data_IF_180415973092
#
_entry.id   IF_180415973092
#
_cell.length_a   1.000
_cell.length_b   1.000
_cell.length_c   1.000
_cell.angle_alpha   90.00
_cell.angle_beta   90.00
_cell.angle_gamma   90.00
#
_symmetry.space_group_name_H-M   'P 1'
#
loop_
_entity.id
_entity.type
_entity.pdbx_description
1 polymer ?
#
# COMPACT_ATOMS: atom_id res chain seq x y z
N UNK A 1 -4.04 -20.22 45.11
CA UNK A 1 -3.51 -19.04 45.00
C UNK A 1 -3.34 -19.36 43.18
N UNK A 2 -3.51 -18.11 42.59
CA UNK A 2 -3.06 -17.53 41.15
C UNK A 2 -1.88 -17.48 41.15
N UNK A 3 -1.27 -18.43 40.22
CA UNK A 3 0.19 -18.31 40.28
C UNK A 3 1.00 -17.06 39.59
N UNK A 4 0.06 -16.45 38.48
CA UNK A 4 0.80 -15.45 37.75
C UNK A 4 -0.25 -14.17 38.76
N UNK A 5 0.69 -12.80 39.53
CA UNK A 5 -0.08 -11.63 39.73
C UNK A 5 0.26 -10.80 38.83
N UNK A 6 -0.78 -9.60 38.88
CA UNK A 6 -0.60 -8.18 37.91
C UNK A 6 0.67 -7.60 38.33
N UNK A 7 1.45 -7.45 38.08
CA UNK A 7 2.46 -6.89 38.17
C UNK A 7 1.93 -4.98 37.66
N UNK A 8 3.00 -4.40 39.30
CA UNK A 8 2.57 -2.60 38.48
C UNK A 8 2.89 -2.68 37.17
N UNK A 9 1.70 -1.93 36.32
CA UNK A 9 2.15 -1.21 35.12
C UNK A 9 2.69 -0.17 34.73
N UNK A 10 4.27 -0.30 34.14
CA UNK A 10 5.01 0.64 34.10
C UNK A 10 4.29 1.94 32.51
N UNK A 11 4.03 1.04 31.93
CA UNK A 11 3.70 1.97 30.63
C UNK A 11 2.01 2.35 31.23
N UNK A 12 1.37 3.54 30.77
CA UNK A 12 0.30 4.36 30.71
C UNK A 12 -0.72 3.37 29.27
N UNK A 13 -0.26 2.99 28.40
CA UNK A 13 -0.87 2.41 27.38
C UNK A 13 0.24 1.67 26.84
N UNK A 14 -0.03 0.17 26.80
CA UNK A 14 0.97 -0.88 26.97
C UNK A 14 0.39 -1.53 25.12
N UNK A 15 -0.65 -0.66 24.42
CA UNK A 15 -1.08 -1.29 23.27
C UNK A 15 -0.19 -0.20 22.43
N UNK A 16 0.27 0.55 22.75
CA UNK A 16 1.18 1.61 22.10
C UNK A 16 2.26 0.94 21.69
N UNK A 17 3.11 -0.15 21.81
CA UNK A 17 4.01 -1.04 21.76
C UNK A 17 3.47 -2.05 20.84
N UNK A 18 2.02 -2.67 20.79
CA UNK A 18 2.09 -3.21 19.92
C UNK A 18 1.79 -3.34 17.90
N UNK A 19 2.03 -3.94 17.09
CA UNK A 19 2.27 -3.99 15.87
C UNK A 19 1.24 -3.65 15.20
N UNK A 20 0.23 -3.39 15.59
CA UNK A 20 -1.04 -2.93 15.15
C UNK A 20 -1.48 -1.92 15.95
N UNK A 21 -0.79 -1.04 16.49
CA UNK A 21 -1.17 0.29 17.33
C UNK A 21 -1.67 1.37 16.23
N UNK A 22 -2.18 2.32 15.87
CA UNK A 22 -2.48 3.03 14.97
C UNK A 22 -2.53 4.11 16.19
N UNK A 23 -1.45 5.46 15.71
CA UNK A 23 -1.65 6.34 16.59
C UNK A 23 -2.78 7.69 15.88
N UNK A 24 -3.78 8.19 17.25
CA UNK A 24 -4.01 9.52 17.04
C UNK A 24 -4.20 10.27 16.36
N UNK A 25 -2.65 10.54 15.99
CA UNK A 25 -1.85 11.54 15.45
C UNK A 25 -0.60 11.00 15.12
N UNK A 26 -0.36 11.52 14.02
CA UNK A 26 1.18 11.24 13.36
C UNK A 26 2.00 12.88 13.61
N UNK A 27 3.21 12.54 14.42
CA UNK A 27 4.26 13.84 15.24
C UNK A 27 5.15 13.79 14.41
N UNK A 28 6.31 15.16 13.87
CA UNK A 28 7.31 14.99 13.30
C UNK A 28 7.04 14.47 12.10
N UNK A 29 6.21 14.76 11.10
CA UNK A 29 5.82 14.33 9.82
C UNK A 29 5.56 14.81 9.06
N UNK A 30 5.50 16.24 9.44
CA UNK A 30 4.39 17.25 8.72
C UNK A 30 5.25 17.44 6.79
N UNK A 31 6.34 17.56 6.96
CA UNK A 31 6.29 17.29 5.46
C UNK A 31 5.75 16.53 4.30
N UNK A 32 6.47 15.15 5.14
CA UNK A 32 6.33 13.63 4.70
C UNK A 32 4.95 13.59 4.65
N UNK A 33 3.85 14.43 5.26
CA UNK A 33 2.64 13.79 5.44
C UNK A 33 1.85 15.05 4.29
N UNK A 34 2.15 16.09 4.16
CA UNK A 34 2.11 16.93 3.03
C UNK A 34 2.47 16.98 2.14
N UNK A 35 3.49 16.79 1.56
CA UNK A 35 3.89 15.65 0.27
C UNK A 35 3.36 14.60 -0.13
N UNK A 36 2.66 13.59 1.00
CA UNK A 36 1.98 12.32 0.57
C UNK A 36 0.56 12.68 -0.09
N UNK A 37 -0.20 13.68 0.77
CA UNK A 37 -1.09 14.34 0.46
C UNK A 37 -1.56 14.93 -0.85
N UNK A 38 -0.64 16.16 -1.37
CA UNK A 38 -0.36 16.27 -2.57
C UNK A 38 -0.82 14.86 -3.92
N UNK A 39 0.30 14.05 -3.55
CA UNK A 39 0.17 13.02 -3.94
C UNK A 39 -0.96 11.90 -4.35
N UNK A 40 -1.29 12.32 -3.11
CA UNK A 40 -3.25 11.57 -2.62
C UNK A 40 -4.34 12.38 -3.67
N UNK A 41 -4.08 13.71 -3.94
CA UNK A 41 -5.14 15.15 -4.18
C UNK A 41 -5.91 14.26 -5.40
N UNK A 42 -4.86 13.96 -6.42
CA UNK A 42 -6.11 13.88 -7.64
C UNK A 42 -6.63 12.54 -7.71
N UNK A 43 -6.67 11.92 -6.28
CA UNK A 43 -8.07 11.26 -6.15
C UNK A 43 -9.57 11.41 -5.97
N UNK A 44 -9.19 12.68 -4.96
CA UNK A 44 -10.04 13.85 -4.64
C UNK A 44 -10.90 14.42 -5.57
N UNK A 45 -10.21 15.14 -6.54
CA UNK A 45 -10.54 15.82 -7.84
C UNK A 45 -10.94 14.50 -9.06
N UNK A 46 -11.42 13.64 -8.17
CA UNK A 46 -11.97 12.74 -9.42
C UNK A 46 -11.05 12.01 -10.85
N UNK A 47 -9.45 12.07 -10.75
CA UNK A 47 -9.01 12.28 -11.89
C UNK A 47 -8.11 10.60 -11.46
N UNK A 48 -7.30 10.47 -12.35
CA UNK A 48 -6.76 8.75 -12.41
C UNK A 48 -5.60 9.21 -10.98
N UNK A 49 -4.96 8.28 -10.06
CA UNK A 49 -4.34 8.54 -9.36
C UNK A 49 -2.80 8.49 -9.13
N UNK A 50 -2.08 9.07 -8.83
CA UNK A 50 -0.89 8.72 -9.12
C UNK A 50 -0.41 7.51 -9.12
N UNK A 51 0.62 6.99 -8.71
CA UNK A 51 1.60 5.97 -8.60
C UNK A 51 2.46 6.48 -7.37
N UNK A 52 2.73 5.90 -5.99
CA UNK A 52 3.50 6.80 -4.97
C UNK A 52 4.16 5.70 -4.98
N UNK A 53 5.74 5.55 -4.48
CA UNK A 53 7.19 4.73 -4.23
C UNK A 53 7.35 5.57 -3.16
N UNK A 54 7.14 4.56 -1.56
CA UNK A 54 7.85 5.21 -0.52
C UNK A 54 8.95 4.52 -0.01
N UNK A 55 9.98 4.74 0.77
CA UNK A 55 11.40 3.95 0.98
C UNK A 55 11.98 5.02 2.21
N UNK A 56 12.60 4.17 3.25
CA UNK A 56 12.94 4.17 3.96
C UNK A 56 13.70 3.22 4.98
N UNK A 57 14.85 3.76 6.15
CA UNK A 57 14.77 2.47 6.96
C UNK A 57 13.52 2.18 8.08
N UNK A 58 13.57 0.68 7.90
CA UNK A 58 12.55 -0.51 9.12
C UNK A 58 12.37 0.98 10.45
N UNK A 59 11.26 0.90 10.64
CA UNK A 59 10.92 1.57 12.08
C UNK A 59 10.72 3.18 12.09
N UNK A 60 10.75 3.88 10.33
CA UNK A 60 10.55 5.67 9.93
C UNK A 60 9.25 5.67 10.39
N UNK A 61 8.26 4.73 10.33
CA UNK A 61 7.09 4.90 10.40
C UNK A 61 5.97 5.04 8.88
N UNK A 62 6.53 4.75 7.92
CA UNK A 62 6.02 4.38 6.58
C UNK A 62 5.09 3.66 6.31
N UNK A 63 4.53 2.49 6.98
CA UNK A 63 3.20 1.73 7.29
C UNK A 63 2.17 2.46 8.22
N UNK A 64 2.56 2.99 9.33
CA UNK A 64 1.97 3.71 10.05
C UNK A 64 1.08 5.64 9.39
N UNK A 65 1.94 6.07 8.62
CA UNK A 65 1.74 7.02 7.73
C UNK A 65 0.59 7.01 7.05
N UNK A 66 1.07 6.07 6.07
CA UNK A 66 0.45 5.42 4.74
C UNK A 66 -1.79 5.10 5.32
N UNK A 67 -1.14 4.00 6.17
CA UNK A 67 -2.62 3.35 7.23
C UNK A 67 -3.43 5.10 7.62
N UNK A 68 -2.73 5.22 8.21
CA UNK A 68 -3.79 6.97 8.76
C UNK A 68 -3.92 8.32 8.04
N UNK A 69 -2.82 7.84 6.53
CA UNK A 69 -3.72 9.15 5.54
C UNK A 69 -4.51 8.27 4.73
N UNK A 70 -4.22 7.19 4.61
CA UNK A 70 -5.52 6.43 3.57
C UNK A 70 -6.97 6.61 4.25
N UNK A 71 -6.93 6.69 5.97
CA UNK A 71 -7.99 6.40 6.39
C UNK A 71 -8.24 7.56 6.00
N UNK A 72 -8.02 8.81 6.51
CA UNK A 72 -8.45 9.95 6.30
C UNK A 72 -9.14 10.17 5.04
N UNK A 73 -8.26 9.96 4.09
CA UNK A 73 -8.57 9.92 2.77
C UNK A 73 -10.14 9.64 2.43
N UNK A 74 -10.02 7.91 2.47
CA UNK A 74 -11.47 7.36 2.89
C UNK A 74 -12.68 7.78 3.37
N UNK A 75 -12.53 8.90 4.62
CA UNK A 75 -13.00 9.61 5.14
C UNK A 75 -13.79 10.97 4.35
N UNK A 76 -12.66 11.33 4.08
CA UNK A 76 -12.57 12.90 3.41
C UNK A 76 -13.66 12.77 1.84
N UNK A 77 -12.96 11.43 1.27
CA UNK A 77 -13.95 11.33 0.05
C UNK A 77 -15.45 10.63 -0.10
N UNK A 78 -15.77 10.79 1.12
CA UNK A 78 -17.35 10.60 1.17
C UNK A 78 -17.73 11.21 1.22
N UNK A 79 -17.56 12.57 1.26
CA UNK A 79 -17.91 14.07 0.89
C UNK A 79 -18.49 14.19 -0.39
N UNK A 80 -17.91 13.82 -1.26
CA UNK A 80 -17.85 13.86 -3.16
C UNK A 80 -18.66 12.42 -3.53
N UNK A 81 -20.21 12.65 -3.78
CA UNK A 81 -20.99 11.80 -4.57
C UNK A 81 -20.26 10.59 -5.69
N UNK A 82 -19.39 11.53 -6.53
CA UNK A 82 -18.61 11.37 -7.78
C UNK A 82 -17.13 10.38 -7.51
N UNK A 83 -16.70 10.53 -6.15
CA UNK A 83 -15.98 9.71 -5.97
C UNK A 83 -16.03 8.22 -5.35
N UNK A 84 -15.64 7.23 -5.57
CA UNK A 84 -15.51 5.98 -5.56
C UNK A 84 -14.29 5.49 -4.76
N UNK A 85 -13.77 5.44 -3.78
CA UNK A 85 -12.31 5.23 -3.61
C UNK A 85 -12.20 3.39 -3.01
N UNK A 86 -11.52 2.49 -3.25
CA UNK A 86 -11.61 1.13 -2.13
C UNK A 86 -9.65 0.95 -2.19
N UNK A 87 -9.54 1.38 -1.17
CA UNK A 87 -7.95 0.64 -0.86
C UNK A 87 -7.87 -0.85 0.01
N UNK A 88 -6.81 -1.47 -0.81
CA UNK A 88 -6.50 -2.62 -0.85
C UNK A 88 -4.87 -2.82 -0.37
N UNK A 89 -4.38 -3.66 1.15
CA UNK A 89 -3.53 -4.03 0.96
C UNK A 89 -2.88 -4.73 1.28
N UNK A 90 -1.93 -5.04 0.94
CA UNK A 90 -0.87 -6.40 0.46
C UNK A 90 0.19 -6.21 1.29
N UNK A 91 0.69 -7.21 2.42
CA UNK A 91 2.08 -7.35 3.02
C UNK A 91 2.54 -7.83 1.88
N UNK A 92 3.86 -7.58 1.43
CA UNK A 92 5.04 -9.00 0.20
C UNK A 92 6.06 -9.46 1.04
N UNK A 93 6.11 -9.39 2.50
CA UNK A 93 7.22 -9.95 2.96
C UNK A 93 7.29 -11.96 2.69
N UNK A 94 6.42 -12.27 2.40
CA UNK A 94 5.98 -14.03 2.62
C UNK A 94 5.66 -14.40 0.92
N UNK A 95 5.39 -13.02 0.19
CA UNK A 95 5.41 -13.13 -1.21
C UNK A 95 6.59 -13.04 -2.32
N UNK A 96 7.22 -13.79 -2.77
CA UNK A 96 8.34 -13.56 -3.68
C UNK A 96 8.31 -13.74 -5.20
N UNK A 97 7.02 -13.48 -6.22
CA UNK A 97 6.81 -13.13 -7.15
C UNK A 97 5.68 -12.15 -7.44
N UNK A 98 5.67 -11.50 -8.45
CA UNK A 98 4.37 -10.87 -9.20
C UNK A 98 3.63 -12.19 -9.09
N UNK A 99 3.47 -12.94 -9.34
CA UNK A 99 2.50 -14.02 -9.45
C UNK A 99 1.57 -14.56 -8.06
N UNK A 100 2.86 -14.46 -7.26
CA UNK A 100 1.87 -14.59 -5.60
C UNK A 100 1.17 -13.24 -5.53
N UNK A 101 1.76 -12.17 -5.20
CA UNK A 101 1.32 -11.02 -5.15
C UNK A 101 -0.38 -11.11 -6.02
N UNK A 102 0.12 -11.14 -7.43
CA UNK A 102 -1.61 -11.59 -7.96
C UNK A 102 -2.42 -12.42 -7.75
N UNK A 103 -2.05 -13.55 -7.44
CA UNK A 103 -3.52 -14.25 -6.38
C UNK A 103 -3.94 -14.01 -5.25
N UNK A 104 -2.89 -13.36 -4.54
CA UNK A 104 -3.27 -12.73 -2.98
C UNK A 104 -4.14 -11.32 -3.26
N UNK A 105 -3.98 -10.90 -4.22
CA UNK A 105 -5.06 -9.60 -4.85
C UNK A 105 -6.34 -10.25 -5.33
N UNK A 106 -6.39 -11.09 -6.27
CA UNK A 106 -7.56 -11.61 -6.59
C UNK A 106 -8.28 -12.55 -5.32
N UNK A 107 -7.89 -12.83 -4.51
CA UNK A 107 -8.60 -13.87 -3.36
C UNK A 107 -8.55 -12.40 -2.38
N UNK A 108 -8.34 -11.29 -1.93
CA UNK A 108 -8.44 -10.60 -1.54
C UNK A 108 -9.81 -9.32 -1.44
N UNK A 109 -10.08 -9.24 -3.23
CA UNK A 109 -11.19 -8.77 -3.51
C UNK A 109 -12.19 -9.69 -4.05
N UNK A 110 -12.07 -11.34 -3.78
CA UNK A 110 -13.33 -12.47 -3.89
C UNK A 110 -13.71 -12.11 -2.65
N UNK A 111 -14.71 -12.97 -2.08
CA UNK A 111 -15.75 -13.69 -1.01
C UNK A 111 -15.31 -14.29 -0.67
N UNK A 112 -15.36 -14.89 0.82
CA UNK A 112 -14.46 -15.87 1.06
C UNK A 112 -15.45 -17.48 0.60
N UNK A 113 -14.27 -18.65 0.13
CA UNK A 113 -14.64 -19.36 -0.85
C UNK A 113 -14.89 -19.20 -2.28
N UNK A 114 -14.29 -18.21 -2.97
CA UNK A 114 -14.54 -18.02 -3.81
C UNK A 114 -12.78 -18.22 -4.42
N UNK A 115 -11.76 -17.94 -3.44
CA UNK A 115 -10.51 -17.86 -3.66
C UNK A 115 -9.80 -18.92 -4.95
N UNK A 116 -8.58 -18.51 -5.55
CA UNK A 116 -8.00 -18.93 -6.25
C UNK A 116 -6.89 -19.92 -5.71
N UNK A 117 -6.68 -20.74 -6.21
CA UNK A 117 -5.16 -21.78 -5.65
C UNK A 117 -4.08 -21.09 -6.17
N UNK A 118 -2.96 -21.02 -5.03
CA UNK A 118 -1.75 -20.19 -5.46
C UNK A 118 -0.82 -20.52 -5.92
N UNK A 119 -1.47 -21.69 -7.00
CA UNK A 119 -0.40 -22.23 -7.81
C UNK A 119 -1.65 -23.06 -8.91
N UNK A 120 -1.00 -23.53 -9.76
CA UNK A 120 -2.15 -24.18 -11.20
C UNK A 120 -2.62 -23.19 -12.13
N UNK A 121 -2.22 -22.15 -12.38
CA UNK A 121 -2.56 -21.23 -13.42
C UNK A 121 -1.79 -21.25 -14.10
N UNK A 122 -1.50 -20.38 -15.15
CA UNK A 122 -0.56 -19.73 -15.86
C UNK A 122 -1.17 -18.27 -15.19
N UNK A 123 0.52 -17.71 -15.40
CA UNK A 123 0.46 -16.12 -14.75
C UNK A 123 -0.29 -15.27 -15.54
N UNK A 124 -0.99 -15.31 -16.96
CA UNK A 124 -1.65 -14.44 -17.43
C UNK A 124 -3.15 -14.83 -17.04
N UNK A 125 -3.20 -16.07 -16.86
CA UNK A 125 -4.83 -16.51 -16.07
C UNK A 125 -5.06 -15.27 -14.92
N UNK A 126 -4.12 -15.28 -14.72
CA UNK A 126 -3.98 -14.78 -12.81
C UNK A 126 -4.42 -13.34 -12.97
N UNK A 127 -3.39 -12.81 -13.95
CA UNK A 127 -3.62 -11.13 -14.13
C UNK A 127 -4.65 -10.91 -14.64
N UNK A 128 -5.49 -11.94 -15.67
CA UNK A 128 -6.42 -11.28 -16.14
C UNK A 128 -7.41 -11.73 -15.17
N UNK A 129 -8.03 -12.32 -14.34
CA UNK A 129 -9.03 -12.47 -13.08
C UNK A 129 -8.50 -11.38 -12.26
N UNK A 130 -7.07 -11.06 -11.55
CA UNK A 130 -6.87 -9.63 -11.32
C UNK A 130 -8.01 -8.86 -11.85
N UNK A 131 -8.29 -8.11 -13.00
CA UNK A 131 -8.19 -7.47 -13.88
C UNK A 131 -10.18 -7.18 -13.88
N UNK A 132 -10.66 -8.65 -14.18
CA UNK A 132 -12.09 -8.55 -13.90
C UNK A 132 -12.50 -8.69 -12.36
N UNK A 133 -11.55 -9.14 -11.55
CA UNK A 133 -12.39 -8.61 -10.15
C UNK A 133 -11.59 -6.71 -9.50
N UNK A 134 -10.83 -6.13 -10.29
CA UNK A 134 -10.80 -4.78 -10.21
C UNK A 134 -11.63 -4.06 -10.80
N UNK A 135 -12.57 -4.69 -12.10
CA UNK A 135 -13.05 -3.79 -13.19
C UNK A 135 -14.62 -3.95 -12.25
N UNK A 136 -14.63 -4.79 -11.53
CA UNK A 136 -15.95 -5.70 -11.01
C UNK A 136 -16.27 -4.52 -9.62
N UNK A 137 -14.75 -4.14 -8.91
CA UNK A 137 -15.37 -3.08 -8.01
C UNK A 137 -15.43 -1.70 -8.19
N UNK A 138 -14.66 -1.65 -9.71
CA UNK A 138 -14.58 -0.44 -10.15
C UNK A 138 -14.26 1.45 -9.11
N UNK A 139 -14.69 2.08 -9.76
CA UNK A 139 -14.38 3.80 -9.27
C UNK A 139 -12.80 3.65 -9.01
N UNK A 140 -12.04 4.58 -8.11
CA UNK A 140 -10.57 4.36 -8.09
C UNK A 140 -10.34 3.37 -6.80
N UNK A 141 -9.27 2.73 -7.02
CA UNK A 141 -8.74 1.60 -6.22
C UNK A 141 -7.30 1.75 -6.19
N UNK A 142 -7.04 2.36 -4.62
CA UNK A 142 -5.61 2.40 -4.46
C UNK A 142 -5.14 0.49 -4.17
N UNK A 143 -4.34 0.76 -4.47
CA UNK A 143 -3.24 -1.15 -3.96
C UNK A 143 -2.17 -0.61 -3.35
N UNK A 144 -1.98 -0.82 -2.12
CA UNK A 144 -1.16 -0.99 -0.98
C UNK A 144 -0.10 -2.03 -1.18
N UNK A 145 1.26 -1.69 -1.64
CA UNK A 145 2.35 -3.10 -1.49
C UNK A 145 3.27 -3.03 -0.72
N UNK A 146 2.77 -3.23 0.74
CA UNK A 146 4.00 -3.31 1.59
C UNK A 146 4.94 -4.33 1.90
N UNK A 147 6.31 -3.26 2.31
CA UNK A 147 7.60 -4.36 1.90
C UNK A 147 7.59 -5.29 0.38
N UNK A 148 7.42 -4.25 -0.45
CA UNK A 148 7.46 -4.52 -2.12
C UNK A 148 8.76 -5.04 -2.82
N UNK A 149 9.77 -4.51 -2.25
CA UNK A 149 11.16 -5.24 -2.09
C UNK A 149 11.32 -6.37 -1.82
N UNK A 150 10.74 -7.10 -1.31
CA UNK A 150 10.38 -8.62 -1.32
C UNK A 150 10.07 -9.52 -2.26
N UNK A 151 9.53 -8.86 -3.55
CA UNK A 151 8.66 -9.10 -4.69
C UNK A 151 9.70 -10.12 -5.76
N UNK A 152 11.27 -9.70 -5.28
CA UNK A 152 12.29 -10.20 -6.09
C UNK A 152 12.35 -9.29 -7.48
N UNK A 153 13.37 -10.01 -8.14
CA UNK A 153 13.86 -9.72 -9.73
C UNK A 153 12.32 -9.43 -10.90
N UNK A 154 11.44 -10.50 -10.45
CA UNK A 154 10.17 -9.97 -11.67
C UNK A 154 9.07 -9.24 -11.15
N UNK A 155 9.67 -8.35 -11.36
CA UNK A 155 8.44 -6.97 -11.25
C UNK A 155 7.07 -6.75 -12.45
N UNK A 156 7.28 -7.51 -12.72
CA UNK A 156 6.10 -7.41 -13.90
C UNK A 156 4.47 -6.96 -13.33
N UNK A 157 4.21 -7.27 -12.39
CA UNK A 157 2.88 -6.64 -11.79
C UNK A 157 3.27 -5.08 -11.43
N UNK A 158 4.24 -4.61 -10.65
CA UNK A 158 4.55 -3.33 -10.83
C UNK A 158 4.58 -2.80 -12.05
N UNK A 159 4.90 -2.98 -13.44
CA UNK A 159 4.39 -2.39 -14.36
C UNK A 159 3.60 -2.52 -14.83
N UNK A 160 2.82 -3.88 -15.24
CA UNK A 160 1.46 -4.06 -15.83
C UNK A 160 -0.15 -3.58 -15.34
N UNK A 161 -0.19 -3.51 -13.82
CA UNK A 161 -1.10 -3.06 -12.89
C UNK A 161 -1.21 -1.61 -12.98
N UNK A 162 0.07 -0.63 -12.88
CA UNK A 162 -0.35 0.87 -13.14
C UNK A 162 -0.53 1.45 -14.77
N UNK A 163 -0.74 0.23 -15.55
CA UNK A 163 -0.96 0.85 -17.00
C UNK A 163 -2.57 -0.21 -17.43
N UNK A 164 -2.93 -0.98 -16.42
CA UNK A 164 -4.01 -2.05 -16.41
C UNK A 164 -5.22 -1.35 -17.68
N UNK A 165 -5.68 0.69 -17.14
CA UNK A 165 -6.45 1.03 -17.98
C UNK A 165 -5.71 1.68 -19.40
N UNK A 166 -4.43 2.22 -19.62
CA UNK A 166 -3.82 2.26 -20.70
C UNK A 166 -3.75 1.06 -21.91
N UNK A 167 -3.34 -0.01 -21.28
CA UNK A 167 -3.43 -1.37 -21.72
C UNK A 167 -4.64 -1.78 -22.55
N UNK A 168 -5.61 -1.38 -21.86
CA UNK A 168 -7.48 -1.51 -22.35
C UNK A 168 -7.53 -2.94 -21.58
N UNK A 169 -6.78 -2.90 -20.58
CA UNK A 169 -7.40 -4.16 -19.46
C UNK A 169 -8.52 -4.06 -18.67
N UNK A 170 -8.49 -2.66 -18.40
CA UNK A 170 -9.83 -1.86 -17.47
C UNK A 170 -10.16 -0.64 -18.28
N UNK A 171 -11.61 -0.45 -18.19
CA UNK A 171 -12.37 0.32 -18.78
C UNK A 171 -12.84 1.44 -18.47
N UNK A 172 -13.10 1.19 -17.13
CA UNK A 172 -14.13 2.22 -15.73
C UNK A 172 -13.27 2.42 -15.07
N UNK A 173 -12.23 1.15 -14.06
CA UNK A 173 -11.56 1.09 -12.77
C UNK A 173 -10.28 1.56 -13.37
N UNK A 174 -9.90 2.79 -12.42
CA UNK A 174 -8.68 3.96 -11.73
C UNK A 174 -7.72 2.95 -11.02
N UNK A 175 -6.90 2.76 -10.61
CA UNK A 175 -6.32 1.66 -10.19
C UNK A 175 -4.56 2.96 -9.83
N UNK A 176 -4.31 3.05 -8.98
CA UNK A 176 -3.06 3.64 -8.08
C UNK A 176 -2.35 2.62 -7.38
N UNK A 177 -1.05 2.77 -7.71
CA UNK A 177 -0.04 1.72 -7.04
C UNK A 177 0.90 2.54 -5.41
N UNK A 178 0.54 2.06 -4.63
CA UNK A 178 1.61 2.56 -3.27
C UNK A 178 2.22 1.40 -3.12
N UNK A 179 3.75 1.99 -2.96
CA UNK A 179 5.19 0.36 -3.00
C UNK A 179 5.65 1.00 -1.65
N UNK A 180 5.74 0.35 -0.45
CA UNK A 180 6.24 0.77 0.99
C UNK A 180 7.64 -0.50 0.39
N UNK A 181 8.86 0.29 0.49
CA UNK A 181 10.11 -0.29 0.74
C UNK A 181 11.17 0.14 1.96
N UNK A 182 11.50 -0.71 2.45
CA UNK A 182 12.56 -0.77 3.21
C UNK A 182 14.15 -1.21 2.91
N UNK A 183 14.65 -1.38 1.53
CA UNK A 183 15.70 -0.77 0.91
C UNK A 183 15.74 0.55 -0.18
N UNK A 184 16.14 1.28 0.13
CA UNK A 184 17.04 2.14 -0.52
C UNK A 184 17.59 1.78 -2.10
N UNK A 185 17.91 0.79 -2.05
CA UNK A 185 18.80 0.02 -3.16
C UNK A 185 17.21 -0.50 -4.33
N UNK A 186 16.27 -0.38 -3.56
CA UNK A 186 15.10 -1.10 -4.58
C UNK A 186 14.96 -0.95 -5.24
N UNK A 187 14.60 0.45 -5.77
CA UNK A 187 14.30 1.49 -6.71
C UNK A 187 15.59 1.76 -7.91
N UNK A 188 16.85 1.36 -7.16
CA UNK A 188 17.53 1.11 -8.24
C UNK A 188 17.94 -0.10 -8.89
N UNK A 189 17.36 -1.22 -8.54
CA UNK A 189 17.20 -2.46 -9.18
C UNK A 189 15.56 -3.35 -9.85
N UNK A 190 15.17 -2.25 -9.90
CA UNK A 190 14.00 -1.85 -11.01
C UNK A 190 14.16 -1.62 -12.30
N UNK A 191 13.34 -2.15 -13.35
CA UNK A 191 13.65 -2.02 -14.58
C UNK A 191 13.56 -1.06 -15.00
N UNK A 192 13.99 -0.05 -16.03
CA UNK A 192 13.31 1.67 -15.68
C UNK A 192 12.26 1.88 -16.54
N UNK A 193 11.59 0.83 -17.32
CA UNK A 193 10.02 0.77 -16.92
C UNK A 193 9.07 0.80 -16.03
N UNK A 194 9.54 0.03 -15.35
CA UNK A 194 8.66 0.19 -13.71
C UNK A 194 9.31 1.70 -13.11
N UNK A 195 10.52 1.64 -13.17
CA UNK A 195 10.76 3.22 -11.99
C UNK A 195 9.92 4.56 -12.70
N UNK A 196 9.75 4.53 -14.14
CA UNK A 196 9.02 5.40 -14.95
C UNK A 196 7.83 5.79 -14.44
N UNK A 197 6.51 4.32 -13.88
CA UNK A 197 5.55 3.93 -13.63
C UNK A 197 5.38 3.73 -11.99
N UNK A 198 5.73 3.56 -11.25
CA UNK A 198 5.54 3.46 -9.69
C UNK A 198 6.37 4.60 -9.02
N UNK A 199 7.70 5.26 -9.89
CA UNK A 199 8.44 6.21 -9.02
C UNK A 199 7.69 7.48 -9.70
N UNK A 200 6.43 7.16 -10.08
CA UNK A 200 5.65 8.77 -10.07
C UNK A 200 6.20 9.82 -9.14
N UNK A 201 5.66 9.81 -8.50
CA UNK A 201 5.74 10.34 -6.86
C UNK A 201 7.00 9.12 -5.87
N UNK A 202 7.49 9.72 -5.51
CA UNK A 202 8.38 9.65 -4.20
C UNK A 202 8.66 10.22 -3.50
N UNK A 203 8.17 9.75 -1.79
CA UNK A 203 8.37 9.82 -0.62
C UNK A 203 9.64 9.19 0.10
N UNK A 204 10.60 9.93 0.09
CA UNK A 204 11.56 9.34 1.56
C UNK A 204 11.51 9.97 3.02
N UNK A 205 10.99 8.92 3.20
CA UNK A 205 11.19 8.89 5.04
C UNK A 205 12.34 8.52 5.61
N UNK A 206 12.87 9.81 6.18
CA UNK A 206 14.41 9.87 7.08
C UNK A 206 14.16 9.48 7.81
N UNK A 207 15.02 9.17 9.02
CA UNK A 207 15.22 8.28 10.04
C UNK A 207 14.94 9.53 11.07
N UNK A 208 14.46 9.23 12.19
CA UNK A 208 13.89 10.47 13.14
C UNK A 208 15.13 10.83 13.74
N UNK A 209 15.69 12.08 13.96
CA UNK A 209 16.97 12.49 14.66
C UNK A 209 16.45 12.61 16.21
N UNK A 210 17.49 13.00 16.70
CA UNK A 210 17.74 12.87 18.25
C UNK A 210 16.43 13.95 19.11
N UNK A 211 16.46 15.06 18.27
CA UNK A 211 14.91 15.98 18.91
C UNK A 211 13.51 15.91 18.52
N UNK A 212 13.17 15.31 17.33
CA UNK A 212 12.04 14.50 17.11
C UNK A 212 11.70 13.19 17.93
N UNK A 213 12.47 12.19 18.21
CA UNK A 213 12.45 11.32 19.82
C UNK A 213 12.03 11.61 20.80
N UNK A 214 12.38 13.19 21.66
CA UNK A 214 12.10 13.46 22.28
C UNK A 214 11.09 13.93 23.31
N UNK A 215 9.89 13.78 21.66
CA UNK A 215 8.57 14.44 22.32
C UNK A 215 7.41 13.68 22.11
#
# INVERSE_FOLDING_TARGET
MPRFERKRRIFKNKDALGESYQPDSIEERDEEIDAYMDALQPIVDGWEPNNVFIYGNTGVGKTAVTEYLLDVLQDDVEAYDDVSLSVISVNCKTLNSSYQVAVELVNTLRPTGGEISSTGYPQQTVFKKLYEELEAVGGTILIVLDEVDSIGEKDELLYELPRARSNGYLESAKVGLIGISNDFKFREQLDPRVKDTLCERELQFPPYDATELKN
#
